data_IF_155771378353
#
_entry.id   IF_155771378353
#
_cell.length_a   1.000
_cell.length_b   1.000
_cell.length_c   1.000
_cell.angle_alpha   90.00
_cell.angle_beta   90.00
_cell.angle_gamma   90.00
#
_symmetry.space_group_name_H-M   'P 1'
#
loop_
_entity.id
_entity.type
_entity.pdbx_description
1 polymer ?
#
# COMPACT_ATOMS: atom_id res chain seq x y z
N UNK A 1 49.92 -33.35 29.47
CA UNK A 1 49.05 -33.46 28.07
C UNK A 1 47.58 -32.94 28.56
N UNK A 2 47.36 -31.69 28.53
CA UNK A 2 46.29 -30.47 29.43
C UNK A 2 46.78 -29.30 28.21
N UNK A 3 45.35 -28.52 28.12
CA UNK A 3 45.46 -27.49 27.48
C UNK A 3 44.70 -27.31 26.35
N UNK A 4 44.87 -27.89 25.28
CA UNK A 4 44.46 -27.73 24.35
C UNK A 4 43.03 -27.46 23.95
N UNK A 5 42.29 -28.48 25.04
CA UNK A 5 40.50 -28.91 24.07
C UNK A 5 40.29 -27.56 24.95
N UNK A 6 40.00 -27.11 26.06
CA UNK A 6 39.21 -26.21 26.60
C UNK A 6 39.36 -24.78 25.77
N UNK A 7 40.54 -24.08 25.40
CA UNK A 7 40.21 -23.23 24.12
C UNK A 7 39.68 -22.88 23.32
N UNK A 8 39.46 -24.51 22.75
CA UNK A 8 38.42 -24.31 21.14
C UNK A 8 36.57 -24.19 21.96
N UNK A 9 36.67 -24.67 22.71
CA UNK A 9 35.26 -24.67 23.00
C UNK A 9 34.34 -23.26 23.75
N UNK A 10 35.56 -22.62 24.18
CA UNK A 10 35.57 -21.06 25.18
C UNK A 10 35.15 -19.86 23.92
N UNK A 11 35.97 -20.49 22.58
CA UNK A 11 35.93 -19.48 21.31
C UNK A 11 34.50 -19.58 20.81
N UNK A 12 34.18 -20.79 20.57
CA UNK A 12 32.67 -20.82 19.91
C UNK A 12 31.39 -20.27 20.31
N UNK A 13 31.54 -20.67 22.10
CA UNK A 13 30.87 -19.79 22.62
C UNK A 13 30.29 -18.50 22.60
N UNK A 14 31.39 -17.57 21.97
CA UNK A 14 31.48 -16.19 22.27
C UNK A 14 31.15 -15.48 20.70
N UNK A 15 31.19 -17.07 19.75
CA UNK A 15 30.91 -15.96 18.49
C UNK A 15 28.96 -16.36 18.39
N UNK A 16 28.15 -17.12 19.44
CA UNK A 16 27.15 -17.45 19.23
C UNK A 16 26.67 -16.16 20.11
N UNK A 17 27.09 -16.06 20.91
CA UNK A 17 26.41 -14.30 22.27
C UNK A 17 26.89 -13.12 21.25
N UNK A 18 27.17 -12.92 20.25
CA UNK A 18 27.35 -11.67 20.12
C UNK A 18 26.37 -11.58 18.50
N UNK A 19 25.86 -12.27 18.18
CA UNK A 19 25.26 -12.74 16.64
C UNK A 19 23.49 -12.74 17.31
N UNK A 20 23.13 -13.00 18.98
CA UNK A 20 22.03 -12.65 18.92
C UNK A 20 20.55 -11.57 19.12
N UNK A 21 21.59 -10.32 19.30
CA UNK A 21 21.01 -8.95 19.91
C UNK A 21 21.11 -8.04 18.06
N UNK A 22 21.48 -8.86 17.23
CA UNK A 22 21.34 -7.49 16.31
C UNK A 22 19.80 -8.38 15.25
N UNK A 23 18.84 -9.37 16.10
CA UNK A 23 17.31 -9.25 15.45
C UNK A 23 16.59 -8.81 16.41
N UNK A 24 16.86 -6.91 16.65
CA UNK A 24 15.79 -5.96 17.96
C UNK A 24 15.32 -5.15 16.43
N UNK A 25 13.91 -5.77 16.24
CA UNK A 25 13.04 -4.63 15.40
C UNK A 25 13.32 -4.09 13.65
N UNK A 26 12.74 -5.03 13.34
CA UNK A 26 12.55 -4.58 12.05
C UNK A 26 10.83 -4.21 12.51
N UNK A 27 10.71 -3.47 12.89
CA UNK A 27 9.56 -2.41 12.62
C UNK A 27 9.01 -2.60 11.21
N UNK A 28 8.11 -3.18 11.02
CA UNK A 28 7.90 -2.69 9.40
C UNK A 28 7.20 -1.21 9.52
N UNK A 29 7.64 -0.51 9.43
CA UNK A 29 7.20 0.87 9.37
C UNK A 29 6.32 1.08 8.01
N UNK A 30 5.33 0.71 7.51
CA UNK A 30 4.80 1.32 6.54
C UNK A 30 4.60 2.75 6.40
N UNK A 31 5.26 2.89 5.43
CA UNK A 31 5.60 4.43 5.38
C UNK A 31 3.99 5.41 5.19
N UNK A 32 3.82 5.98 6.50
CA UNK A 32 2.68 6.57 6.48
C UNK A 32 3.06 8.64 6.60
N UNK A 33 2.49 8.65 5.36
CA UNK A 33 3.24 10.26 5.29
C UNK A 33 1.79 10.74 5.42
N UNK A 34 2.10 11.98 5.80
CA UNK A 34 0.95 13.45 5.72
C UNK A 34 2.00 14.22 5.24
N UNK A 35 1.57 14.58 3.63
CA UNK A 35 2.22 15.65 2.88
C UNK A 35 3.67 15.38 2.84
N UNK A 36 3.55 14.40 2.90
CA UNK A 36 5.15 14.07 1.87
C UNK A 36 5.19 13.63 0.45
N UNK A 37 5.57 14.34 -0.34
CA UNK A 37 5.95 13.98 -2.34
C UNK A 37 5.84 12.47 -1.87
N UNK A 38 4.81 11.71 -2.98
CA UNK A 38 4.44 10.47 -3.27
C UNK A 38 5.82 10.31 -4.50
N UNK A 39 5.47 11.52 -5.41
CA UNK A 39 6.36 11.78 -6.35
C UNK A 39 6.03 12.93 -7.12
N UNK A 40 6.79 13.77 -8.03
CA UNK A 40 6.46 15.05 -8.38
C UNK A 40 4.53 15.14 -9.52
N UNK A 41 3.97 13.87 -9.36
CA UNK A 41 2.64 13.82 -10.36
C UNK A 41 1.42 14.77 -9.40
N UNK A 42 1.55 14.31 -8.18
CA UNK A 42 0.55 14.37 -7.18
C UNK A 42 0.97 15.46 -6.25
N UNK A 43 -0.33 17.14 -6.19
CA UNK A 43 -0.24 17.91 -5.29
C UNK A 43 -0.98 16.98 -4.31
N UNK A 44 -0.97 17.56 -2.98
CA UNK A 44 -1.41 17.57 -1.57
C UNK A 44 -1.33 18.34 -1.00
N UNK A 45 -2.05 18.20 0.30
CA UNK A 45 -2.16 19.08 1.25
C UNK A 45 -1.64 19.34 2.25
N UNK A 46 -1.28 20.80 2.67
CA UNK A 46 -0.10 20.82 3.80
C UNK A 46 -0.94 20.70 4.72
N UNK A 47 -2.13 20.37 5.27
CA UNK A 47 -2.67 20.34 6.72
C UNK A 47 -3.79 19.53 6.64
N UNK A 48 -4.12 18.06 7.25
CA UNK A 48 -5.64 17.74 7.13
C UNK A 48 -6.88 18.87 7.15
N UNK A 49 -6.34 20.36 8.01
CA UNK A 49 -7.11 21.14 8.19
C UNK A 49 -7.94 21.97 7.15
N UNK A 50 -6.71 22.27 6.07
CA UNK A 50 -6.77 22.33 4.80
C UNK A 50 -7.99 22.13 3.98
N UNK A 51 -7.76 20.48 4.38
CA UNK A 51 -8.94 19.68 3.20
C UNK A 51 -10.03 19.88 4.01
N UNK A 52 -10.35 20.12 5.46
CA UNK A 52 -11.92 20.04 6.02
C UNK A 52 -11.34 18.41 6.75
N UNK A 53 -10.50 17.85 6.89
CA UNK A 53 -10.77 17.30 8.23
C UNK A 53 -9.78 17.51 9.48
N UNK A 54 -9.56 16.62 10.51
CA UNK A 54 -9.35 16.39 11.77
C UNK A 54 -7.87 15.70 11.96
N UNK A 55 -6.79 16.28 12.22
CA UNK A 55 -5.21 15.65 12.37
C UNK A 55 -5.52 14.63 13.07
N UNK A 56 -6.26 14.76 14.29
CA UNK A 56 -6.26 14.17 15.67
C UNK A 56 -7.31 12.72 15.27
N UNK A 57 -8.14 13.07 14.73
CA UNK A 57 -9.02 11.70 13.35
C UNK A 57 -7.86 11.09 13.14
N UNK A 58 -7.25 11.97 12.02
CA UNK A 58 -6.60 10.83 11.35
C UNK A 58 -5.15 10.26 11.19
N UNK A 59 -4.55 10.53 12.91
CA UNK A 59 -3.60 9.99 13.17
C UNK A 59 -3.75 8.45 13.82
N UNK A 60 -5.16 8.28 14.10
CA UNK A 60 -5.45 6.92 14.70
C UNK A 60 -5.80 6.04 13.51
N UNK A 61 -5.73 6.54 12.03
CA UNK A 61 -5.99 5.76 11.05
C UNK A 61 -4.74 4.67 10.60
N UNK A 62 -3.83 4.80 11.15
CA UNK A 62 -2.57 4.18 10.43
C UNK A 62 -2.68 3.25 11.25
N UNK A 63 -2.65 3.27 12.93
CA UNK A 63 -2.54 2.28 13.85
C UNK A 63 -3.57 1.00 13.99
N UNK A 64 -5.15 1.59 13.32
CA UNK A 64 -6.39 0.96 12.92
C UNK A 64 -5.49 0.11 11.24
N UNK A 65 -5.01 0.97 10.82
CA UNK A 65 -4.91 -0.56 8.68
C UNK A 65 -3.91 -1.57 9.30
N UNK A 66 -2.75 -1.22 10.48
CA UNK A 66 -2.31 -1.55 11.18
C UNK A 66 -2.47 -3.30 11.54
N UNK A 67 -3.90 -2.81 11.92
CA UNK A 67 -4.50 -4.52 12.13
C UNK A 67 -5.03 -5.26 11.73
N UNK A 68 -5.31 -4.36 10.11
CA UNK A 68 -5.87 -5.33 9.32
C UNK A 68 -4.67 -5.72 8.03
N UNK A 69 -4.71 -6.41 7.11
CA UNK A 69 -3.86 -7.07 6.41
C UNK A 69 -3.87 -5.89 4.72
N UNK A 70 -3.74 -5.15 5.36
CA UNK A 70 -3.57 -3.42 4.28
C UNK A 70 -2.24 -3.15 3.64
N UNK A 71 -1.90 -3.76 2.36
CA UNK A 71 -0.93 -3.30 2.09
C UNK A 71 -0.29 -2.04 1.64
N UNK A 72 -1.61 -1.42 1.35
CA UNK A 72 -1.47 -0.03 0.75
C UNK A 72 -3.04 1.01 0.86
N UNK A 73 -3.10 2.25 0.98
CA UNK A 73 -4.29 2.59 0.91
C UNK A 73 -3.42 4.54 0.77
N UNK A 74 -4.67 5.21 0.04
CA UNK A 74 -4.42 6.41 -0.66
C UNK A 74 -5.70 7.21 -0.62
N UNK A 75 -5.78 8.13 0.11
CA UNK A 75 -6.47 9.34 0.54
C UNK A 75 -6.70 10.75 -0.66
N UNK A 76 -7.72 11.03 -1.72
CA UNK A 76 -7.35 12.05 -2.07
C UNK A 76 -8.45 13.25 -2.03
N UNK A 77 -8.25 13.92 -1.62
CA UNK A 77 -9.59 15.27 -1.85
C UNK A 77 -9.43 16.10 -2.45
N UNK A 78 -10.10 16.60 -3.24
CA UNK A 78 -10.11 17.88 -4.31
C UNK A 78 -8.93 17.94 -5.31
N UNK A 79 -8.49 16.63 -5.77
CA UNK A 79 -7.38 16.10 -6.67
C UNK A 79 -6.02 16.25 -5.69
N UNK A 80 -6.08 16.23 -4.80
CA UNK A 80 -4.83 16.57 -3.87
C UNK A 80 -4.75 15.58 -2.48
N UNK A 81 -3.21 14.76 -2.66
CA UNK A 81 -3.69 13.82 -1.39
C UNK A 81 -3.38 14.43 -0.05
N UNK A 82 -4.63 13.71 0.62
CA UNK A 82 -4.67 14.15 1.78
C UNK A 82 -3.38 13.44 3.41
N UNK A 83 -3.91 11.90 2.31
CA UNK A 83 -3.25 10.39 3.25
C UNK A 83 -2.66 9.90 2.62
N UNK A 84 -0.96 8.78 2.85
CA UNK A 84 -1.19 7.29 2.30
C UNK A 84 -0.38 6.75 3.51
N UNK A 85 -0.80 5.54 3.42
CA UNK A 85 -0.14 4.15 4.07
C UNK A 85 0.47 3.64 3.04
N UNK A 86 1.50 2.72 3.37
CA UNK A 86 2.14 1.70 2.92
C UNK A 86 2.43 1.67 1.51
N UNK A 87 2.83 0.48 1.00
CA UNK A 87 3.28 0.59 -0.49
C UNK A 87 2.41 0.84 -1.28
N UNK A 88 2.41 2.23 -2.14
CA UNK A 88 1.38 2.05 -3.55
C UNK A 88 1.70 1.65 -4.53
N UNK A 89 2.72 1.19 -4.60
CA UNK A 89 3.42 0.40 -5.93
C UNK A 89 3.39 -0.52 -5.65
N UNK A 90 3.41 -1.76 -4.76
CA UNK A 90 3.33 -2.90 -4.40
C UNK A 90 2.04 -3.66 -5.61
N UNK A 91 2.53 -4.09 -6.41
CA UNK A 91 2.03 -5.16 -7.76
C UNK A 91 0.57 -5.82 -6.82
N UNK A 92 -0.38 -5.70 -6.83
CA UNK A 92 -1.05 -6.59 -6.29
C UNK A 92 -2.43 -7.32 -6.91
N UNK A 93 -2.66 -8.30 -6.81
CA UNK A 93 -3.90 -9.23 -7.49
C UNK A 93 -5.50 -8.39 -6.93
N UNK A 94 -5.60 -7.50 -8.58
CA UNK A 94 -6.97 -6.58 -8.53
C UNK A 94 -8.19 -7.13 -9.23
N UNK A 95 -8.89 -7.78 -8.32
CA UNK A 95 -9.86 -9.03 -8.78
C UNK A 95 -10.98 -7.68 -9.14
N UNK A 96 -12.46 -8.04 -8.29
CA UNK A 96 -13.44 -7.55 -9.34
C UNK A 96 -13.35 -5.87 -9.76
N UNK A 97 -11.64 -5.03 -8.98
CA UNK A 97 -11.46 -3.78 -9.95
C UNK A 97 -11.58 -3.59 -11.08
N UNK A 98 -10.65 -5.37 -11.89
CA UNK A 98 -10.60 -5.08 -13.45
C UNK A 98 -12.25 -4.54 -13.87
N UNK A 99 -13.37 -4.72 -13.62
CA UNK A 99 -15.08 -4.37 -14.12
C UNK A 99 -14.60 -2.89 -14.30
N UNK A 100 -14.48 -2.42 -13.16
CA UNK A 100 -14.71 -0.88 -13.42
C UNK A 100 -13.87 -0.49 -14.42
N UNK A 101 -12.54 -0.46 -14.08
CA UNK A 101 -11.63 -0.29 -15.48
C UNK A 101 -12.17 -0.67 -16.29
N UNK A 102 -12.60 -1.66 -17.13
CA UNK A 102 -13.34 -2.14 -18.07
C UNK A 102 -14.03 -1.16 -18.90
N UNK A 103 -15.54 -0.94 -17.53
CA UNK A 103 -16.50 0.13 -18.02
C UNK A 103 -15.68 1.57 -17.89
N UNK A 104 -14.80 1.77 -17.50
CA UNK A 104 -14.26 2.85 -18.48
C UNK A 104 -13.61 3.22 -19.33
N UNK A 105 -12.77 2.31 -20.02
CA UNK A 105 -12.46 1.77 -21.62
C UNK A 105 -13.46 1.54 -22.50
N UNK A 106 -15.03 1.54 -22.20
CA UNK A 106 -15.93 1.55 -22.94
C UNK A 106 -16.45 2.39 -23.04
N UNK A 107 -16.45 3.87 -22.25
CA UNK A 107 -16.89 5.22 -22.29
C UNK A 107 -17.24 5.80 -23.50
N UNK A 108 -15.79 5.60 -24.16
CA UNK A 108 -15.47 6.14 -25.67
C UNK A 108 -16.41 5.94 -26.95
N UNK A 109 -16.56 4.58 -26.69
CA UNK A 109 -17.26 3.75 -27.46
C UNK A 109 -19.26 3.79 -27.65
N UNK A 110 -18.84 4.14 -26.17
CA UNK A 110 -20.54 4.50 -25.78
C UNK A 110 -20.70 5.75 -26.13
N UNK A 111 -20.16 7.09 -25.83
CA UNK A 111 -20.20 7.91 -26.59
C UNK A 111 -19.90 8.59 -28.18
N UNK A 112 -19.70 7.62 -28.47
CA UNK A 112 -19.49 8.21 -30.05
C UNK A 112 -20.79 6.61 -30.73
N UNK A 113 -20.93 6.25 -30.38
CA UNK A 113 -22.27 5.84 -30.74
C UNK A 113 -22.02 3.92 -31.23
N UNK A 114 -20.68 3.42 -31.40
CA UNK A 114 -20.10 2.37 -31.60
C UNK A 114 -20.46 1.09 -31.05
N UNK A 115 -21.02 1.46 -29.71
CA UNK A 115 -21.57 0.06 -28.99
C UNK A 115 -22.78 1.26 -28.45
N UNK A 116 -23.93 0.27 -28.57
CA UNK A 116 -25.47 0.56 -28.29
C UNK A 116 -25.65 -0.56 -26.84
N UNK A 117 -25.79 0.35 -25.46
CA UNK A 117 -26.01 -0.54 -24.38
C UNK A 117 -27.24 -0.75 -24.12
N UNK A 118 -28.54 -0.56 -25.06
CA UNK A 118 -29.54 -0.25 -24.92
C UNK A 118 -29.70 -1.94 -25.82
N UNK A 119 -29.38 -2.44 -26.87
CA UNK A 119 -28.73 -3.58 -27.61
C UNK A 119 -28.90 -4.68 -26.59
N UNK A 120 -30.21 -5.83 -27.06
CA UNK A 120 -30.29 -6.93 -26.12
C UNK A 120 -29.11 -7.96 -27.01
N UNK A 121 -28.85 -8.78 -26.19
CA UNK A 121 -27.84 -10.51 -26.67
C UNK A 121 -28.62 -10.85 -27.36
N UNK A 122 -29.84 -10.91 -27.72
CA UNK A 122 -30.22 -11.52 -28.57
C UNK A 122 -29.84 -10.85 -30.53
N UNK A 123 -29.99 -9.81 -30.46
CA UNK A 123 -29.81 -8.89 -31.65
C UNK A 123 -28.36 -8.88 -31.89
N UNK A 124 -27.51 -8.99 -31.26
CA UNK A 124 -26.11 -8.97 -30.59
C UNK A 124 -25.40 -10.53 -30.91
N UNK A 125 -26.56 -11.38 -31.64
CA UNK A 125 -25.98 -12.70 -32.04
C UNK A 125 -25.78 -13.89 -30.61
N UNK A 126 -26.16 -13.22 -29.82
CA UNK A 126 -25.77 -14.09 -28.62
C UNK A 126 -27.66 -14.59 -28.21
N UNK A 127 -28.30 -15.29 -29.37
CA UNK A 127 -29.62 -15.70 -28.94
C UNK A 127 -29.60 -17.42 -29.58
#
# INVERSE_FOLDING_TARGET
MSTRWVVSIRRVLNCIFVLTTALGTYACSSPTGFGGPLDSTWSQWLTPEDAGFSQTALETLPEYLSTLNTTGLMVVVDGKVLLHFGDLEELSYVASVRKSILAMLYGPYVADGTIDLDRTLEEGGYG
#
